data_IF_245400160089
#
_entry.id   IF_245400160089
#
_cell.length_a   1.000
_cell.length_b   1.000
_cell.length_c   1.000
_cell.angle_alpha   90.00
_cell.angle_beta   90.00
_cell.angle_gamma   90.00
#
_symmetry.space_group_name_H-M   'P 1'
#
loop_
_entity.id
_entity.type
_entity.pdbx_description
1 polymer ?
#
# COMPACT_ATOMS: atom_id res chain seq x y z
N UNK A 1 12.99 -44.33 -28.21
CA UNK A 1 13.05 -43.82 -26.99
C UNK A 1 14.34 -43.30 -26.14
N UNK A 2 15.23 -44.15 -26.55
CA UNK A 2 16.61 -42.93 -26.18
C UNK A 2 16.85 -41.45 -26.79
N UNK A 3 16.40 -41.07 -28.01
CA UNK A 3 16.55 -40.56 -28.46
C UNK A 3 15.54 -39.19 -28.63
N UNK A 4 14.02 -39.88 -28.03
CA UNK A 4 13.40 -39.04 -27.41
C UNK A 4 13.73 -38.27 -25.95
N UNK A 5 14.31 -38.98 -25.15
CA UNK A 5 14.67 -38.33 -24.25
C UNK A 5 15.53 -37.56 -23.76
N UNK A 6 16.41 -37.61 -24.79
CA UNK A 6 17.41 -36.69 -25.18
C UNK A 6 17.01 -35.54 -25.74
N UNK A 7 15.56 -35.25 -26.76
CA UNK A 7 14.70 -34.14 -27.14
C UNK A 7 14.13 -33.92 -25.79
N UNK A 8 13.47 -34.36 -25.28
CA UNK A 8 12.81 -33.65 -23.93
C UNK A 8 13.92 -32.96 -23.36
N UNK A 9 14.66 -33.37 -22.89
CA UNK A 9 15.93 -32.61 -21.98
C UNK A 9 16.42 -31.66 -22.92
N UNK A 10 16.97 -31.29 -23.62
CA UNK A 10 17.19 -30.40 -24.39
C UNK A 10 15.95 -29.17 -25.01
N UNK A 11 14.75 -29.71 -25.04
CA UNK A 11 13.77 -28.87 -24.85
C UNK A 11 13.76 -27.92 -23.12
N UNK A 12 13.45 -28.94 -22.29
CA UNK A 12 13.46 -27.86 -20.77
C UNK A 12 14.96 -27.27 -20.44
N UNK A 13 16.40 -27.58 -21.19
CA UNK A 13 17.17 -27.03 -20.80
C UNK A 13 16.96 -25.64 -21.79
N UNK A 14 16.64 -25.50 -22.71
CA UNK A 14 16.10 -24.22 -23.84
C UNK A 14 15.15 -23.52 -22.80
N UNK A 15 13.86 -24.34 -22.11
CA UNK A 15 13.17 -23.40 -21.57
C UNK A 15 13.62 -22.45 -20.46
N UNK A 16 14.14 -23.76 -19.55
CA UNK A 16 14.89 -23.16 -18.36
C UNK A 16 15.74 -22.07 -18.84
N UNK A 17 16.56 -21.96 -19.81
CA UNK A 17 17.71 -21.02 -19.82
C UNK A 17 16.52 -19.85 -20.28
N UNK A 18 15.86 -19.67 -21.50
CA UNK A 18 14.94 -18.82 -21.41
C UNK A 18 14.26 -18.08 -20.63
N UNK A 19 13.65 -18.47 -19.27
CA UNK A 19 13.24 -18.39 -18.42
C UNK A 19 13.78 -17.38 -17.52
N UNK A 20 15.31 -18.04 -17.04
CA UNK A 20 16.23 -17.52 -16.47
C UNK A 20 16.25 -16.09 -16.99
N UNK A 21 16.89 -15.58 -18.61
CA UNK A 21 16.67 -14.96 -19.15
C UNK A 21 15.98 -13.57 -18.95
N UNK A 22 14.76 -14.18 -19.33
CA UNK A 22 13.27 -13.28 -18.85
C UNK A 22 13.49 -12.41 -17.20
N UNK A 23 13.89 -13.83 -16.41
CA UNK A 23 13.70 -13.16 -14.65
C UNK A 23 14.95 -12.18 -14.22
N UNK A 24 16.22 -12.73 -15.42
CA UNK A 24 17.13 -11.37 -15.21
C UNK A 24 17.21 -9.87 -15.91
N UNK A 25 16.04 -9.86 -16.84
CA UNK A 25 15.82 -8.46 -17.49
C UNK A 25 14.78 -7.72 -16.55
N UNK A 26 13.64 -8.57 -15.93
CA UNK A 26 12.76 -8.18 -15.19
C UNK A 26 13.68 -8.05 -13.67
N UNK A 27 14.17 -8.36 -13.06
CA UNK A 27 15.43 -7.62 -11.58
C UNK A 27 15.88 -7.01 -12.39
N UNK A 28 16.58 -6.41 -13.75
CA UNK A 28 17.56 -5.36 -13.79
C UNK A 28 16.41 -4.20 -13.85
N UNK A 29 15.17 -4.52 -14.47
CA UNK A 29 14.27 -3.48 -14.54
C UNK A 29 13.92 -3.02 -13.04
N UNK A 30 13.51 -4.03 -12.11
CA UNK A 30 13.52 -3.58 -10.80
C UNK A 30 14.51 -2.79 -10.21
N UNK A 31 15.58 -3.23 -10.39
CA UNK A 31 16.83 -2.43 -9.52
C UNK A 31 16.94 -1.34 -10.14
N UNK A 32 16.61 -1.12 -11.45
CA UNK A 32 16.49 0.53 -12.39
C UNK A 32 15.33 1.51 -11.60
N UNK A 33 13.94 0.48 -11.21
CA UNK A 33 12.92 1.30 -10.96
C UNK A 33 13.10 1.82 -9.25
N UNK A 34 13.96 1.13 -8.63
CA UNK A 34 14.20 1.44 -6.92
C UNK A 34 15.49 2.38 -7.15
N UNK A 35 16.18 2.26 -8.08
CA UNK A 35 17.01 3.52 -8.24
C UNK A 35 16.29 4.93 -8.50
N UNK A 36 15.53 4.79 -9.48
CA UNK A 36 14.72 5.92 -9.70
C UNK A 36 14.14 6.37 -8.57
N UNK A 37 13.04 5.54 -7.83
CA UNK A 37 12.80 5.79 -6.51
C UNK A 37 13.48 6.35 -5.95
N UNK A 38 14.86 5.79 -5.11
CA UNK A 38 15.52 6.63 -4.24
C UNK A 38 16.12 7.97 -4.90
N UNK A 39 16.30 8.07 -6.19
CA UNK A 39 16.34 9.34 -7.03
C UNK A 39 15.10 10.14 -6.68
N UNK A 40 14.21 10.31 -6.85
CA UNK A 40 12.92 10.89 -6.76
C UNK A 40 12.64 11.00 -5.32
N UNK A 41 13.10 10.33 -4.31
CA UNK A 41 12.86 10.91 -2.78
C UNK A 41 14.00 12.06 -2.55
N UNK A 42 14.81 12.15 -3.38
CA UNK A 42 15.67 13.65 -3.40
C UNK A 42 15.33 15.11 -3.70
N UNK A 43 14.05 14.47 -4.17
CA UNK A 43 12.84 15.88 -4.44
C UNK A 43 12.00 16.21 -3.53
N UNK A 44 11.87 17.61 -3.17
CA UNK A 44 10.71 17.94 -2.13
C UNK A 44 9.19 17.58 -2.76
N UNK A 45 9.15 17.25 -3.79
CA UNK A 45 7.79 17.25 -4.67
C UNK A 45 7.40 15.56 -4.15
N UNK A 46 6.70 15.21 -3.47
CA UNK A 46 6.43 13.80 -3.15
C UNK A 46 5.70 12.80 -4.64
N UNK A 47 5.15 13.70 -4.95
CA UNK A 47 4.30 13.01 -6.74
C UNK A 47 5.49 12.74 -7.68
N UNK A 48 6.60 13.04 -7.07
CA UNK A 48 7.84 12.95 -7.99
C UNK A 48 8.19 11.17 -8.01
N UNK A 49 7.85 10.72 -6.99
CA UNK A 49 8.36 9.24 -6.55
C UNK A 49 7.00 8.12 -6.82
N UNK A 50 6.13 8.75 -7.31
CA UNK A 50 4.94 7.65 -7.48
C UNK A 50 5.00 7.07 -9.39
N UNK A 51 5.25 7.57 -9.94
CA UNK A 51 5.50 6.78 -11.00
C UNK A 51 6.49 5.67 -10.93
N UNK A 52 7.75 5.83 -9.99
CA UNK A 52 9.01 4.90 -10.29
C UNK A 52 8.91 3.99 -9.20
N UNK A 53 7.61 4.35 -8.00
CA UNK A 53 7.42 3.15 -7.27
C UNK A 53 6.08 2.19 -7.79
N UNK A 54 5.59 2.62 -8.83
CA UNK A 54 4.30 1.92 -9.35
C UNK A 54 5.15 0.52 -10.58
N UNK A 55 6.02 1.60 -11.35
CA UNK A 55 7.08 0.73 -12.02
C UNK A 55 7.82 -0.66 -11.41
N UNK A 56 8.30 -0.14 -9.81
CA UNK A 56 8.78 -1.13 -9.54
C UNK A 56 8.18 -2.20 -8.76
N UNK A 57 6.95 -1.63 -8.03
CA UNK A 57 5.94 -2.43 -7.35
C UNK A 57 5.51 -3.38 -8.85
N UNK A 58 4.90 -3.25 -10.15
CA UNK A 58 4.96 -3.64 -11.16
C UNK A 58 5.83 -5.19 -11.56
N UNK A 59 6.98 -4.30 -11.69
CA UNK A 59 8.38 -5.41 -12.10
C UNK A 59 8.63 -6.31 -10.74
N UNK A 60 8.00 -5.96 -9.87
CA UNK A 60 8.02 -7.50 -8.79
C UNK A 60 6.91 -8.10 -8.90
N UNK A 61 6.33 -7.63 -8.76
CA UNK A 61 5.12 -8.53 -9.04
C UNK A 61 5.27 -9.93 -10.61
N UNK A 62 5.71 -8.85 -11.34
CA UNK A 62 6.08 -9.65 -12.78
C UNK A 62 7.05 -10.89 -12.14
N UNK A 63 8.36 -10.69 -11.34
CA UNK A 63 9.46 -11.48 -11.62
C UNK A 63 8.63 -12.72 -10.37
N UNK A 64 7.73 -12.18 -9.15
CA UNK A 64 7.44 -13.28 -8.52
C UNK A 64 6.51 -13.93 -9.61
N UNK A 65 5.86 -14.04 -10.48
CA UNK A 65 4.70 -14.50 -11.24
C UNK A 65 5.94 -15.87 -11.71
N UNK A 66 6.96 -14.94 -12.14
CA UNK A 66 8.30 -15.53 -12.92
C UNK A 66 8.32 -16.80 -12.31
N UNK A 67 8.86 -16.52 -11.05
CA UNK A 67 9.49 -17.49 -10.06
C UNK A 67 8.09 -18.69 -9.62
N UNK A 68 6.98 -18.18 -9.95
CA UNK A 68 6.16 -19.14 -9.68
C UNK A 68 5.60 -20.37 -10.69
N UNK A 69 5.75 -19.71 -11.94
CA UNK A 69 5.84 -20.42 -13.33
C UNK A 69 7.14 -21.32 -13.37
N UNK A 70 8.13 -20.55 -13.59
CA UNK A 70 9.37 -21.55 -13.13
C UNK A 70 9.65 -22.69 -12.30
N UNK A 71 8.72 -22.35 -11.04
CA UNK A 71 8.78 -23.70 -9.91
C UNK A 71 7.89 -24.35 -10.20
N UNK A 72 6.28 -24.27 -10.72
CA UNK A 72 5.37 -25.34 -11.39
C UNK A 72 6.23 -26.04 -12.58
N UNK A 73 6.90 -25.09 -13.41
CA UNK A 73 7.95 -26.14 -14.51
C UNK A 73 8.74 -26.98 -14.09
N UNK A 74 9.29 -26.49 -13.18
CA UNK A 74 10.83 -27.52 -12.47
C UNK A 74 10.04 -28.83 -11.74
N UNK A 75 9.19 -28.48 -10.62
CA UNK A 75 7.87 -29.34 -10.00
C UNK A 75 7.55 -30.47 -11.29
N UNK A 76 7.12 -30.02 -12.52
CA UNK A 76 6.22 -30.40 -13.58
C UNK A 76 7.38 -31.94 -14.32
N UNK A 77 8.39 -31.08 -14.83
CA UNK A 77 9.73 -31.81 -14.79
C UNK A 77 10.22 -32.88 -14.43
N UNK A 78 10.27 -32.70 -13.29
CA UNK A 78 10.85 -33.94 -11.93
C UNK A 78 10.09 -34.79 -12.27
N UNK A 79 8.49 -34.79 -12.12
CA UNK A 79 7.66 -35.73 -12.09
C UNK A 79 7.52 -36.70 -13.66
N UNK A 80 7.96 -35.81 -14.67
CA UNK A 80 8.03 -36.84 -15.68
C UNK A 80 9.38 -38.05 -16.12
N UNK A 81 9.82 -38.21 -14.78
CA UNK A 81 11.04 -39.14 -14.86
C UNK A 81 10.24 -40.22 -13.92
N UNK A 82 9.00 -40.36 -13.03
CA UNK A 82 8.37 -40.91 -12.23
C UNK A 82 7.41 -41.61 -12.43
N UNK A 83 6.42 -41.80 -12.99
CA UNK A 83 5.66 -42.69 -14.01
C UNK A 83 5.88 -44.12 -13.82
N UNK A 84 5.86 -44.86 -12.58
CA UNK A 84 5.58 -46.26 -12.24
C UNK A 84 4.76 -46.77 -13.53
N UNK A 85 5.57 -47.65 -13.86
CA UNK A 85 4.45 -48.56 -15.18
C UNK A 85 3.03 -48.92 -14.11
N UNK A 86 3.07 -48.76 -12.88
CA UNK A 86 1.46 -49.19 -11.98
C UNK A 86 0.64 -47.63 -12.35
N UNK A 87 1.42 -46.19 -12.40
CA UNK A 87 0.46 -45.01 -12.61
C UNK A 87 -0.42 -45.25 -14.05
N UNK A 88 0.62 -45.66 -14.97
CA UNK A 88 0.02 -45.76 -16.44
C UNK A 88 -0.92 -46.95 -16.21
N UNK A 89 -0.65 -48.02 -15.59
CA UNK A 89 -1.60 -48.99 -15.61
C UNK A 89 -3.16 -48.69 -14.76
N UNK A 90 -2.98 -47.69 -13.15
CA UNK A 90 -4.34 -46.94 -12.78
C UNK A 90 -5.01 -46.08 -14.10
N UNK A 91 -4.65 -45.15 -14.56
CA UNK A 91 -4.99 -43.97 -15.27
C UNK A 91 -5.97 -45.37 -16.73
N UNK A 92 -5.19 -46.00 -17.55
CA UNK A 92 -5.77 -46.86 -18.24
C UNK A 92 -7.08 -48.13 -17.92
N UNK A 93 -6.88 -48.46 -16.13
CA UNK A 93 -8.09 -48.95 -15.43
C UNK A 93 -9.07 -47.54 -15.01
N UNK A 94 -8.54 -46.56 -14.94
CA UNK A 94 -9.25 -45.76 -14.73
C UNK A 94 -10.39 -45.21 -15.77
N UNK A 95 -9.58 -44.93 -16.64
CA UNK A 95 -10.43 -44.92 -18.53
C UNK A 95 -11.24 -46.16 -18.61
N UNK A 96 -10.99 -46.87 -18.25
CA UNK A 96 -11.88 -48.22 -18.75
C UNK A 96 -13.25 -48.21 -17.26
N UNK A 97 -12.79 -47.92 -16.25
CA UNK A 97 -14.01 -47.55 -15.39
C UNK A 97 -14.81 -46.18 -15.22
N UNK A 98 -14.56 -45.32 -16.25
CA UNK A 98 -15.24 -44.20 -16.39
C UNK A 98 -17.13 -44.20 -16.70
N UNK A 99 -17.55 -44.28 -15.13
CA UNK A 99 -18.88 -44.21 -15.75
C UNK A 99 -19.19 -42.91 -16.57
N UNK A 100 -20.12 -43.65 -17.24
CA UNK A 100 -21.27 -42.15 -18.16
C UNK A 100 -21.67 -40.99 -16.90
N UNK A 101 -20.74 -39.59 -17.14
CA UNK A 101 -21.51 -38.69 -16.35
C UNK A 101 -22.62 -38.71 -15.91
N UNK A 102 -23.32 -38.19 -14.94
CA UNK A 102 -24.88 -38.37 -15.01
C UNK A 102 -25.12 -37.03 -15.83
N UNK A 103 -26.04 -36.66 -16.35
CA UNK A 103 -26.68 -35.58 -17.38
C UNK A 103 -26.59 -34.13 -16.18
N UNK A 104 -25.86 -33.42 -16.57
CA UNK A 104 -25.94 -32.16 -15.71
C UNK A 104 -27.03 -31.63 -16.21
N UNK A 105 -28.24 -30.81 -15.22
CA UNK A 105 -29.44 -29.63 -15.24
C UNK A 105 -29.10 -29.27 -16.17
N UNK A 106 -30.29 -28.72 -17.53
CA UNK A 106 -30.17 -27.96 -18.65
C UNK A 106 -30.50 -26.69 -17.81
N UNK A 107 -30.24 -25.77 -17.74
CA UNK A 107 -30.56 -24.20 -17.43
C UNK A 107 -31.00 -23.81 -18.38
N UNK A 108 -32.60 -23.34 -18.41
CA UNK A 108 -33.16 -22.72 -19.54
C UNK A 108 -32.20 -21.24 -20.14
N UNK A 109 -32.62 -21.76 -21.93
CA UNK A 109 -31.49 -20.73 -22.67
C UNK A 109 -32.28 -19.49 -22.49
N UNK A 110 -31.59 -18.55 -22.34
CA UNK A 110 -32.31 -17.08 -22.65
C UNK A 110 -32.59 -17.01 -24.21
N UNK A 111 -33.56 -16.44 -24.30
CA UNK A 111 -34.23 -15.93 -25.84
C UNK A 111 -33.47 -15.11 -26.76
N UNK A 112 -32.89 -15.11 -27.78
CA UNK A 112 -32.50 -14.44 -28.90
C UNK A 112 -33.42 -12.95 -28.84
N UNK A 113 -32.87 -11.68 -28.90
CA UNK A 113 -33.99 -10.91 -29.35
C UNK A 113 -34.35 -10.56 -30.67
N UNK A 114 -35.38 -10.30 -30.97
CA UNK A 114 -36.06 -10.00 -31.89
C UNK A 114 -35.40 -8.51 -32.16
N UNK A 115 -35.25 -8.47 -33.85
CA UNK A 115 -34.96 -7.17 -34.11
C UNK A 115 -36.07 -6.24 -34.66
N UNK A 116 -36.64 -5.51 -34.15
CA UNK A 116 -37.70 -4.56 -34.91
C UNK A 116 -36.65 -3.63 -35.46
N UNK A 117 -37.23 -3.87 -37.05
CA UNK A 117 -36.67 -3.07 -37.75
C UNK A 117 -38.14 -2.48 -38.85
N UNK A 118 -38.27 -1.20 -38.57
CA UNK A 118 -38.94 -0.12 -39.44
C UNK A 118 -40.21 -0.64 -40.27
N UNK A 119 -41.25 0.51 -40.13
CA UNK A 119 -41.67 0.94 -41.14
C UNK A 119 -42.46 2.18 -40.55
N UNK A 120 -42.94 2.97 -40.77
CA UNK A 120 -43.26 4.35 -41.93
C UNK A 120 -44.60 4.27 -42.13
N UNK A 121 -45.47 5.24 -42.06
CA UNK A 121 -45.69 6.66 -41.67
C UNK A 121 -47.44 7.17 -40.95
N UNK A 122 -47.57 8.31 -40.77
CA UNK A 122 -47.78 9.21 -41.37
C UNK A 122 -47.91 10.44 -40.05
N UNK A 123 -47.61 11.79 -40.47
CA UNK A 123 -47.52 12.99 -40.05
C UNK A 123 -49.20 13.87 -40.60
N UNK A 124 -49.12 14.60 -40.25
CA UNK A 124 -48.70 15.97 -39.80
C UNK A 124 -49.28 17.16 -38.95
N UNK A 125 -48.13 18.14 -38.63
CA UNK A 125 -48.28 19.49 -38.86
C UNK A 125 -48.81 20.02 -37.06
N UNK A 126 -48.00 20.85 -36.71
CA UNK A 126 -47.45 22.57 -37.65
C UNK A 126 -46.70 22.66 -36.31
N UNK A 127 -45.48 23.66 -36.37
CA UNK A 127 -44.63 24.72 -36.11
C UNK A 127 -44.65 25.54 -34.88
N UNK A 128 -43.24 25.43 -34.26
CA UNK A 128 -42.49 26.64 -34.57
C UNK A 128 -41.33 26.08 -33.38
N UNK A 129 -40.47 26.67 -33.49
CA UNK A 129 -38.89 26.04 -32.87
C UNK A 129 -37.97 27.33 -31.77
N UNK A 130 -37.75 27.00 -30.90
CA UNK A 130 -36.65 28.20 -30.87
C UNK A 130 -35.24 27.62 -29.75
N UNK A 131 -34.29 26.86 -30.91
CA UNK A 131 -33.49 26.83 -30.67
C UNK A 131 -32.81 27.69 -29.70
N UNK A 132 -31.48 27.54 -28.66
CA UNK A 132 -31.07 28.49 -28.18
C UNK A 132 -29.80 27.71 -27.36
N UNK A 133 -28.74 27.35 -28.65
CA UNK A 133 -27.42 27.70 -28.08
C UNK A 133 -27.18 29.12 -27.52
N UNK A 134 -26.43 29.14 -26.63
CA UNK A 134 -26.10 30.17 -25.76
C UNK A 134 -25.19 29.71 -24.73
N UNK A 135 -23.90 29.82 -24.70
CA UNK A 135 -22.76 30.90 -25.13
C UNK A 135 -22.22 31.19 -24.08
N UNK A 136 -20.99 31.02 -23.30
CA UNK A 136 -20.01 31.85 -22.31
C UNK A 136 -20.08 33.22 -22.18
N UNK A 137 -20.39 34.09 -21.37
CA UNK A 137 -19.69 35.03 -21.02
C UNK A 137 -19.31 35.01 -19.63
N UNK A 138 -17.56 34.93 -19.16
CA UNK A 138 -16.80 36.15 -19.80
C UNK A 138 -16.96 37.65 -19.29
N UNK A 139 -16.60 37.83 -17.97
CA UNK A 139 -16.20 39.15 -18.51
C UNK A 139 -15.78 39.85 -16.59
N UNK A 140 -14.83 40.48 -16.91
CA UNK A 140 -13.51 40.62 -16.31
C UNK A 140 -13.45 41.40 -14.92
N UNK A 141 -12.65 41.43 -14.07
CA UNK A 141 -11.96 42.54 -13.23
C UNK A 141 -10.15 42.05 -12.85
N UNK A 142 -9.54 42.67 -13.92
CA UNK A 142 -7.61 42.97 -14.04
C UNK A 142 -7.30 42.54 -12.91
N UNK A 143 -5.68 42.22 -12.96
CA UNK A 143 -4.97 41.90 -12.63
C UNK A 143 -4.19 43.68 -11.95
N UNK A 144 -3.01 43.31 -11.26
CA UNK A 144 -1.87 42.82 -12.08
C UNK A 144 -1.15 42.46 -11.20
N UNK A 145 -0.02 41.63 -11.75
CA UNK A 145 1.21 41.32 -12.04
C UNK A 145 1.53 41.54 -10.24
N UNK A 146 2.37 40.30 -10.03
CA UNK A 146 3.70 40.25 -9.27
C UNK A 146 4.67 38.67 -9.12
N UNK A 147 5.47 38.82 -10.20
CA UNK A 147 6.18 37.84 -10.41
C UNK A 147 6.88 36.96 -9.28
N UNK A 148 7.48 35.86 -8.87
CA UNK A 148 7.72 35.31 -8.05
C UNK A 148 9.00 35.23 -7.24
N UNK A 149 8.52 35.89 -6.19
CA UNK A 149 10.09 35.20 -5.19
C UNK A 149 10.41 34.16 -4.58
N UNK A 150 11.29 33.62 -4.24
CA UNK A 150 12.05 32.77 -3.92
C UNK A 150 12.19 32.70 -2.60
N UNK A 151 12.35 31.63 -1.84
CA UNK A 151 12.98 31.63 -0.44
C UNK A 151 11.86 32.05 0.79
N UNK A 152 11.04 30.80 1.20
CA UNK A 152 11.21 30.71 2.87
C UNK A 152 10.52 29.32 3.06
N UNK A 153 11.06 28.06 3.27
CA UNK A 153 11.39 27.61 4.15
C UNK A 153 10.83 27.80 5.47
N UNK A 154 9.60 26.83 5.58
CA UNK A 154 8.53 26.69 6.59
C UNK A 154 9.34 25.60 7.39
N UNK A 155 10.44 25.94 8.23
CA UNK A 155 10.64 24.99 9.29
C UNK A 155 9.53 24.80 10.05
N UNK A 156 9.86 23.66 10.53
CA UNK A 156 8.74 22.55 10.83
C UNK A 156 8.56 23.73 12.61
N UNK A 157 7.75 23.79 13.73
CA UNK A 157 7.80 24.75 14.75
C UNK A 157 9.05 24.46 15.61
N UNK A 158 10.22 25.28 15.57
CA UNK A 158 11.24 25.74 16.43
C UNK A 158 10.60 25.18 18.10
N UNK A 159 10.83 24.48 18.67
CA UNK A 159 10.78 24.25 20.00
C UNK A 159 11.72 24.61 20.87
N UNK A 160 11.58 26.31 20.70
CA UNK A 160 12.84 26.59 21.55
C UNK A 160 13.17 25.91 23.48
N UNK A 161 14.61 24.94 22.80
CA UNK A 161 15.31 24.68 23.82
C UNK A 161 15.39 23.06 23.56
N UNK A 162 15.32 22.27 22.13
CA UNK A 162 15.11 21.36 21.78
C UNK A 162 16.59 20.43 21.96
N UNK A 163 16.69 19.51 22.69
CA UNK A 163 18.12 18.42 22.52
C UNK A 163 18.18 18.38 21.07
N UNK A 164 18.99 18.74 20.60
CA UNK A 164 19.79 18.32 18.95
C UNK A 164 19.85 16.90 19.28
N UNK A 165 19.29 16.17 18.18
CA UNK A 165 19.08 14.87 18.34
C UNK A 165 20.35 15.13 16.78
N UNK A 166 20.77 16.16 16.14
CA UNK A 166 21.51 15.64 15.05
C UNK A 166 23.13 16.14 15.85
N UNK A 167 23.39 15.74 16.78
CA UNK A 167 24.67 15.83 17.34
C UNK A 167 25.41 14.75 18.48
N UNK A 168 23.98 13.80 18.08
CA UNK A 168 24.44 12.49 18.53
C UNK A 168 24.70 11.78 17.36
N UNK A 169 25.16 10.34 17.47
CA UNK A 169 25.85 9.27 16.97
C UNK A 169 24.60 8.94 15.47
N UNK A 170 24.97 8.62 14.92
CA UNK A 170 23.89 8.37 13.33
C UNK A 170 22.74 7.23 14.04
N UNK A 171 23.37 5.95 15.40
CA UNK A 171 23.02 4.79 15.63
C UNK A 171 21.65 5.21 16.25
N UNK A 172 21.90 6.26 17.28
CA UNK A 172 21.17 7.06 17.93
C UNK A 172 20.40 7.66 17.38
N UNK A 173 20.74 8.48 16.53
CA UNK A 173 19.73 9.43 16.01
C UNK A 173 18.45 8.19 15.27
N UNK A 174 19.20 7.59 14.69
CA UNK A 174 17.98 6.40 14.23
C UNK A 174 16.80 5.62 15.40
N UNK A 175 17.67 5.35 16.26
CA UNK A 175 16.74 5.64 17.19
C UNK A 175 15.79 6.09 17.84
N UNK A 176 16.23 7.56 17.64
CA UNK A 176 15.39 9.07 17.96
C UNK A 176 14.41 9.01 17.09
N UNK A 177 14.34 8.80 16.13
CA UNK A 177 13.89 8.75 14.43
C UNK A 177 12.68 7.57 14.41
N UNK A 178 12.84 6.30 15.07
CA UNK A 178 12.02 5.08 15.09
C UNK A 178 11.41 5.56 16.18
N UNK A 179 11.48 6.10 17.23
CA UNK A 179 10.82 5.90 18.51
C UNK A 179 9.94 7.30 18.16
N UNK A 180 10.32 8.45 17.53
CA UNK A 180 9.26 9.21 17.50
C UNK A 180 8.11 8.16 16.11
N UNK A 181 8.39 7.86 15.09
CA UNK A 181 7.05 6.96 14.37
C UNK A 181 6.31 5.84 15.32
N UNK A 182 7.57 5.48 15.96
CA UNK A 182 6.27 4.11 17.19
C UNK A 182 5.35 5.09 17.91
N UNK A 183 6.48 6.36 18.92
CA UNK A 183 4.73 7.38 19.43
C UNK A 183 3.57 7.23 18.95
N UNK A 184 4.02 8.15 17.59
CA UNK A 184 3.01 8.55 16.89
C UNK A 184 1.63 7.04 16.50
N UNK A 185 2.39 6.16 16.06
CA UNK A 185 1.52 5.25 15.37
C UNK A 185 0.52 4.44 16.70
N UNK A 186 1.45 4.23 17.98
CA UNK A 186 0.75 3.84 18.93
C UNK A 186 -0.32 5.17 19.60
N UNK A 187 -0.19 6.18 19.65
CA UNK A 187 -1.11 7.15 19.44
C UNK A 187 -2.60 7.09 18.51
N UNK A 188 -1.95 6.87 17.55
CA UNK A 188 -3.38 6.55 16.00
C UNK A 188 -3.74 5.42 16.08
N UNK A 189 -3.03 4.61 16.71
CA UNK A 189 -3.57 3.14 17.14
C UNK A 189 -5.08 2.97 18.57
N UNK A 190 -4.19 3.99 19.35
CA UNK A 190 -5.43 3.85 20.56
C UNK A 190 -6.17 4.50 19.88
N UNK A 191 -6.40 5.81 19.09
CA UNK A 191 -7.34 6.77 18.37
C UNK A 191 -8.61 6.21 17.80
N UNK A 192 -7.83 4.87 17.04
CA UNK A 192 -9.00 4.42 15.96
C UNK A 192 -9.34 3.54 16.67
N UNK A 193 -8.79 2.42 17.90
CA UNK A 193 -9.52 1.39 18.29
C UNK A 193 -10.78 1.72 18.93
N UNK A 194 -10.62 2.61 19.73
CA UNK A 194 -11.46 3.31 21.36
C UNK A 194 -11.89 4.83 20.84
N UNK A 195 -12.46 5.56 19.51
CA UNK A 195 -12.70 6.48 19.13
C UNK A 195 -13.99 7.50 19.78
N UNK A 196 -14.80 6.41 20.55
CA UNK A 196 -15.76 7.28 21.61
C UNK A 196 -15.06 7.22 22.72
N UNK A 197 -13.98 6.50 23.66
CA UNK A 197 -13.25 7.05 24.72
C UNK A 197 -12.67 8.24 24.88
N UNK A 198 -11.56 8.20 23.40
CA UNK A 198 -11.06 9.12 23.09
C UNK A 198 -12.38 10.69 23.14
N UNK A 199 -13.13 10.40 22.21
CA UNK A 199 -14.28 11.58 22.36
C UNK A 199 -14.65 12.18 23.74
N UNK A 200 -14.93 10.98 24.53
CA UNK A 200 -15.33 11.78 26.04
C UNK A 200 -14.56 12.05 27.09
N UNK A 201 -13.45 11.22 26.58
CA UNK A 201 -12.21 11.58 27.07
C UNK A 201 -11.45 13.41 27.41
N UNK A 202 -12.01 13.65 25.99
CA UNK A 202 -11.07 15.05 25.40
C UNK A 202 -12.82 16.35 26.38
N UNK A 203 -14.22 15.62 26.49
CA UNK A 203 -15.22 15.97 26.83
C UNK A 203 -14.38 16.62 28.56
N UNK A 204 -14.70 15.41 29.15
CA UNK A 204 -14.39 15.19 30.75
C UNK A 204 -13.10 15.67 31.10
N UNK A 205 -11.87 15.86 30.32
CA UNK A 205 -10.45 16.32 30.68
C UNK A 205 -9.77 15.27 31.51
N UNK A 206 -10.35 13.87 31.25
CA UNK A 206 -9.77 12.61 31.93
C UNK A 206 -9.23 11.47 31.08
N UNK A 207 -8.47 11.77 29.57
CA UNK A 207 -8.05 10.78 29.19
C UNK A 207 -6.92 9.86 29.32
N UNK A 208 -6.19 10.00 30.30
CA UNK A 208 -5.45 9.23 31.04
C UNK A 208 -5.64 8.33 31.94
N UNK A 209 -6.61 8.38 32.55
CA UNK A 209 -7.52 7.51 33.47
C UNK A 209 -8.34 6.38 32.68
N UNK A 210 -9.41 6.94 31.37
CA UNK A 210 -9.98 6.35 30.91
C UNK A 210 -9.49 5.37 29.89
N UNK A 211 -8.39 5.62 29.28
CA UNK A 211 -7.53 5.29 28.14
C UNK A 211 -5.96 4.56 28.80
N UNK A 212 -5.99 4.48 30.13
CA UNK A 212 -5.29 4.13 31.28
C UNK A 212 -4.71 2.22 30.27
N UNK A 213 -5.22 1.70 30.29
CA UNK A 213 -4.79 0.37 29.83
C UNK A 213 -4.29 -0.06 28.33
N UNK A 214 -4.68 1.23 27.86
CA UNK A 214 -3.70 1.01 25.88
C UNK A 214 -2.81 2.00 26.57
N UNK A 215 -2.84 2.96 26.77
CA UNK A 215 -1.61 4.03 27.48
C UNK A 215 -0.52 3.36 27.64
N UNK A 216 -0.62 2.68 29.30
CA UNK A 216 0.02 1.86 29.92
C UNK A 216 0.57 0.69 29.15
N UNK A 217 -0.08 0.07 27.99
CA UNK A 217 0.87 -1.22 27.02
C UNK A 217 1.46 -0.26 26.22
N UNK A 218 0.99 0.64 25.47
CA UNK A 218 1.69 1.43 24.66
C UNK A 218 3.12 1.72 25.51
N UNK A 219 2.72 2.33 26.43
CA UNK A 219 4.36 2.83 27.16
C UNK A 219 5.23 1.99 27.07
N UNK A 220 5.20 0.60 28.42
CA UNK A 220 5.50 -0.60 28.56
C UNK A 220 6.08 -1.38 27.20
N UNK A 221 5.82 -1.07 25.76
CA UNK A 221 6.09 -1.42 24.44
C UNK A 221 7.52 -0.16 24.40
N UNK A 222 7.37 0.60 23.83
CA UNK A 222 7.75 1.62 23.83
C UNK A 222 8.81 1.85 25.20
N UNK A 223 9.07 1.74 25.71
CA UNK A 223 9.97 1.76 26.88
C UNK A 223 10.90 0.63 26.59
N UNK A 224 10.42 -0.31 26.31
CA UNK A 224 11.10 -1.78 26.05
C UNK A 224 12.06 -1.83 25.22
N UNK A 225 11.88 -0.90 24.15
CA UNK A 225 11.87 -0.92 22.54
C UNK A 225 13.38 -0.07 22.75
N UNK A 226 13.23 1.20 23.29
CA UNK A 226 13.77 2.51 23.43
C UNK A 226 14.79 3.09 24.44
N UNK A 227 14.82 1.75 25.39
CA UNK A 227 15.74 1.93 26.61
C UNK A 227 16.70 2.62 26.65
N UNK A 228 17.42 2.46 25.44
CA UNK A 228 19.03 2.95 25.05
C UNK A 228 18.80 4.83 24.81
N UNK A 229 17.45 5.21 24.53
CA UNK A 229 17.53 7.04 24.54
C UNK A 229 16.60 7.37 25.65
N UNK A 230 16.24 6.70 26.64
CA UNK A 230 15.18 6.94 27.94
C UNK A 230 15.58 8.35 28.15
N UNK A 231 17.49 7.97 28.23
CA UNK A 231 18.54 9.29 29.42
C UNK A 231 18.27 10.67 29.20
N UNK A 232 17.78 10.91 27.52
CA UNK A 232 17.14 11.66 26.77
C UNK A 232 16.48 12.67 27.38
N UNK A 233 16.41 14.31 27.22
CA UNK A 233 15.20 14.86 27.57
C UNK A 233 14.10 15.04 26.75
N UNK A 234 13.86 14.17 25.94
CA UNK A 234 12.78 14.13 24.99
C UNK A 234 11.98 13.01 25.19
N UNK A 235 10.42 13.86 25.46
CA UNK A 235 9.15 12.69 25.32
C UNK A 235 8.31 12.91 24.49
N UNK A 236 8.82 12.26 23.22
CA UNK A 236 7.89 11.61 21.79
C UNK A 236 6.37 11.19 22.25
N UNK A 237 6.44 10.08 23.19
CA UNK A 237 5.43 9.50 23.66
C UNK A 237 4.41 10.54 24.06
N UNK A 238 4.68 11.64 25.30
CA UNK A 238 3.87 12.78 25.80
C UNK A 238 3.56 14.12 24.29
N UNK A 239 4.76 13.66 23.74
CA UNK A 239 3.96 15.16 22.19
C UNK A 239 2.74 14.36 21.22
N UNK A 240 2.99 13.10 21.00
CA UNK A 240 2.09 12.58 20.11
C UNK A 240 0.92 12.08 20.86
N UNK A 241 0.95 12.07 22.35
CA UNK A 241 -0.60 12.12 23.25
C UNK A 241 -1.50 13.24 23.18
N UNK A 242 -0.78 14.39 23.57
CA UNK A 242 -1.15 15.74 23.18
C UNK A 242 -1.74 15.80 22.28
N UNK A 243 -0.64 15.38 20.80
CA UNK A 243 -0.89 16.25 19.39
C UNK A 243 -2.37 15.06 19.18
N UNK A 244 -2.47 13.66 19.19
CA UNK A 244 -2.99 13.14 18.60
C UNK A 244 -4.45 12.59 19.12
N UNK A 245 -4.10 12.64 21.02
CA UNK A 245 -5.38 12.26 21.60
C UNK A 245 -6.29 13.57 22.32
N UNK A 246 -5.17 14.58 22.64
CA UNK A 246 -5.72 15.44 22.96
C UNK A 246 -6.03 16.79 22.34
N UNK A 247 -6.18 16.34 20.70
CA UNK A 247 -5.74 17.54 19.68
C UNK A 247 -5.35 19.06 19.98
N UNK A 248 -4.08 18.76 20.32
CA UNK A 248 -3.44 20.26 21.12
C UNK A 248 -3.15 20.38 22.20
N UNK A 249 -4.70 20.16 22.97
CA UNK A 249 -4.51 20.36 24.27
C UNK A 249 -4.43 19.78 25.53
N UNK A 250 -3.29 20.02 26.13
CA UNK A 250 -2.65 19.09 26.97
C UNK A 250 -3.79 18.95 28.29
N UNK A 251 -4.47 19.70 28.50
CA UNK A 251 -5.21 19.82 29.31
C UNK A 251 -6.42 18.48 29.34
N UNK A 252 -6.69 18.41 28.49
CA UNK A 252 -7.29 17.39 27.74
C UNK A 252 -7.28 15.71 28.71
N UNK A 253 -6.06 15.78 28.69
CA UNK A 253 -5.46 14.43 28.74
C UNK A 253 -5.63 14.44 30.58
N UNK A 254 -5.83 15.12 31.46
CA UNK A 254 -5.64 15.15 32.72
C UNK A 254 -4.72 15.23 33.52
N UNK A 255 -4.86 14.31 34.59
CA UNK A 255 -3.17 13.67 35.16
C UNK A 255 -2.56 12.73 34.50
N UNK A 256 -1.73 13.34 34.38
CA UNK A 256 -0.41 12.52 33.40
C UNK A 256 0.78 11.77 34.40
N UNK A 257 0.60 10.55 34.65
CA UNK A 257 1.01 9.51 35.27
C UNK A 257 2.85 9.49 35.56
N UNK A 258 3.00 9.63 34.11
CA UNK A 258 4.54 9.70 33.74
C UNK A 258 5.57 11.33 34.00
N UNK A 259 6.60 10.76 34.34
CA UNK A 259 7.68 11.99 34.51
C UNK A 259 7.32 12.76 32.94
N UNK A 260 6.57 14.08 33.11
CA UNK A 260 6.62 15.34 32.19
C UNK A 260 8.30 15.54 32.07
N UNK A 261 9.25 15.82 31.08
CA UNK A 261 10.35 16.20 30.73
C UNK A 261 10.53 17.69 31.52
N UNK A 262 10.90 18.21 32.31
CA UNK A 262 10.91 19.51 33.00
C UNK A 262 11.13 20.61 31.72
N UNK A 263 9.74 21.06 31.38
CA UNK A 263 9.56 22.11 30.95
C UNK A 263 10.23 23.50 31.26
N UNK A 264 11.49 23.73 30.94
CA UNK A 264 12.18 24.50 30.99
C UNK A 264 11.72 25.87 30.40
N UNK A 265 10.90 26.59 31.35
CA UNK A 265 10.02 27.94 31.16
C UNK A 265 11.12 29.08 30.54
#
# INVERSE_FOLDING_TARGET
>A
MVQESSAVEQAIVRALRDNLERIQRTSDELHHAVNDVVSACSSNKPSNALPPLLRAQTSAAALEASFEVLLRFITGSLQTGSHSPLESQIADLVGKFSAEPPAAPQRPQPAPPEPMASTVDVQPAVEEPVTSEFELPTEPETLPLMEPTAAAVASEPESEGEFDVNRLTSEEQELHRRANRVAKVSMQDIKMLRPEQVRLGRQNKDLCIRLKDDIEKAHREYDRRFKPIMDHPVDYFYRWMVEILAEGDAHALGDYPYAMPARHH
#
